data_IF_928173225928
#
_entry.id   IF_928173225928
#
_cell.length_a   1.000
_cell.length_b   1.000
_cell.length_c   1.000
_cell.angle_alpha   90.00
_cell.angle_beta   90.00
_cell.angle_gamma   90.00
#
_symmetry.space_group_name_H-M   'P 1'
#
loop_
_entity.id
_entity.type
_entity.pdbx_description
1 polymer ?
#
# COMPACT_ATOMS: atom_id res chain seq x y z
N UNK A 1 -21.42 1.46 -15.45
CA UNK A 1 -20.32 2.29 -14.28
C UNK A 1 -20.62 2.84 -12.86
N UNK A 2 -20.74 1.76 -11.92
CA UNK A 2 -20.63 2.46 -10.44
C UNK A 2 -19.30 1.62 -9.81
N UNK A 3 -18.45 2.38 -9.57
CA UNK A 3 -17.17 1.64 -8.88
C UNK A 3 -17.79 1.04 -7.47
N UNK A 4 -17.68 0.33 -7.61
CA UNK A 4 -17.31 -0.86 -6.04
C UNK A 4 -16.11 0.13 -5.63
N UNK A 5 -16.19 1.37 -4.85
CA UNK A 5 -16.04 1.21 -3.96
C UNK A 5 -16.27 0.94 -2.42
N UNK A 6 -15.68 -0.56 -2.52
CA UNK A 6 -15.78 -1.43 -1.17
C UNK A 6 -15.26 -0.60 -0.16
N UNK A 7 -16.14 -0.31 1.22
CA UNK A 7 -15.37 0.05 2.49
C UNK A 7 -14.47 -0.28 3.26
N UNK A 8 -14.55 -1.49 2.95
CA UNK A 8 -13.47 -2.33 3.23
C UNK A 8 -12.13 -2.01 2.81
N UNK A 9 -11.96 -0.96 1.77
CA UNK A 9 -10.78 -0.59 1.46
C UNK A 9 -10.15 0.47 1.47
N UNK A 10 -10.17 1.08 2.91
CA UNK A 10 -9.77 2.40 3.23
C UNK A 10 -10.71 2.79 5.05
N UNK A 11 -9.24 3.73 5.46
CA UNK A 11 -9.59 4.28 6.84
C UNK A 11 -9.28 5.68 6.88
N UNK A 12 -10.48 5.74 7.80
CA UNK A 12 -10.36 7.28 7.86
C UNK A 12 -9.13 7.63 8.75
N UNK A 13 -8.62 8.39 7.67
CA UNK A 13 -7.12 9.22 8.59
C UNK A 13 -7.85 10.14 9.39
N UNK A 14 -8.15 11.66 9.34
CA UNK A 14 -8.31 12.47 9.40
C UNK A 14 -9.76 13.66 9.27
N UNK A 15 -10.40 14.01 9.85
CA UNK A 15 -11.32 15.01 9.33
C UNK A 15 -10.84 16.32 10.08
N UNK A 16 -11.62 17.34 9.07
CA UNK A 16 -11.14 18.32 8.92
C UNK A 16 -12.72 19.42 8.84
N UNK A 17 -13.04 20.65 9.48
CA UNK A 17 -14.03 21.52 9.03
C UNK A 17 -13.41 22.80 8.90
N UNK A 18 -13.53 23.30 7.26
CA UNK A 18 -13.29 24.69 6.94
C UNK A 18 -14.41 25.07 6.11
N UNK A 19 -14.56 26.85 6.88
CA UNK A 19 -15.63 27.27 6.33
C UNK A 19 -16.98 27.08 6.57
N UNK A 20 -17.19 25.74 7.29
CA UNK A 20 -18.79 24.86 7.94
C UNK A 20 -18.74 24.17 6.74
N UNK A 21 -17.56 23.47 5.98
CA UNK A 21 -17.42 22.26 5.35
C UNK A 21 -16.98 21.36 5.33
N UNK A 22 -17.77 19.73 6.05
CA UNK A 22 -16.12 18.97 6.45
C UNK A 22 -16.18 18.47 5.20
N UNK A 23 -14.64 17.82 5.65
CA UNK A 23 -13.51 17.23 5.06
C UNK A 23 -13.21 15.76 5.71
N UNK A 24 -12.99 14.76 5.12
CA UNK A 24 -12.88 13.53 5.35
C UNK A 24 -11.40 13.11 4.69
N UNK A 25 -10.20 12.75 4.97
CA UNK A 25 -9.25 12.46 4.68
C UNK A 25 -9.11 10.76 4.90
N UNK A 26 -9.06 9.61 4.21
CA UNK A 26 -8.82 8.51 3.77
C UNK A 26 -7.56 8.09 3.46
N UNK A 27 -7.16 6.59 4.03
CA UNK A 27 -6.03 5.91 3.40
C UNK A 27 -6.39 4.69 3.02
N UNK A 28 -5.98 4.14 1.98
CA UNK A 28 -6.02 2.58 1.82
C UNK A 28 -5.70 1.73 2.69
N UNK A 29 -6.79 1.06 2.88
CA UNK A 29 -6.47 -0.09 3.95
C UNK A 29 -5.25 -1.68 3.46
N UNK A 30 -5.38 -1.62 2.32
CA UNK A 30 -4.19 -2.00 1.84
C UNK A 30 -2.90 -1.67 1.34
N UNK A 31 -1.74 -1.53 1.81
CA UNK A 31 -0.80 -1.02 1.60
C UNK A 31 -0.40 -1.51 0.19
N UNK A 32 -0.46 -0.86 -0.95
CA UNK A 32 0.54 -1.03 -2.20
C UNK A 32 1.87 -1.04 -1.87
N UNK A 33 2.16 -2.05 -1.40
CA UNK A 33 3.91 -2.34 -1.55
C UNK A 33 4.17 -2.36 -3.12
N UNK A 34 5.06 -0.99 -3.44
CA UNK A 34 6.11 -0.89 -4.40
C UNK A 34 7.39 -2.22 -4.48
N UNK A 35 7.44 -3.38 -5.08
CA UNK A 35 8.97 -3.48 -5.24
C UNK A 35 9.80 -3.02 -6.25
N UNK A 36 11.01 -2.68 -6.05
CA UNK A 36 11.62 -2.28 -6.88
C UNK A 36 12.74 -3.23 -6.81
N UNK A 37 13.92 -2.84 -7.59
CA UNK A 37 15.13 -3.65 -8.21
C UNK A 37 16.22 -2.35 -8.31
N UNK A 38 17.40 -2.26 -7.12
CA UNK A 38 18.12 -1.35 -7.02
C UNK A 38 19.49 -1.77 -8.09
N UNK A 39 19.96 -1.18 -9.04
CA UNK A 39 20.52 -1.08 -9.86
C UNK A 39 21.73 -0.06 -9.52
N UNK A 40 23.04 0.31 -10.21
CA UNK A 40 23.80 0.96 -10.48
C UNK A 40 23.41 2.59 -10.23
N UNK A 41 23.04 3.09 -8.78
CA UNK A 41 22.40 4.10 -9.01
C UNK A 41 20.79 4.59 -9.07
N UNK A 42 20.22 3.40 -9.20
CA UNK A 42 18.99 3.49 -9.60
C UNK A 42 17.71 2.51 -9.11
N UNK A 43 16.99 3.03 -9.20
CA UNK A 43 15.90 1.90 -8.56
C UNK A 43 14.28 1.63 -10.00
N UNK A 44 14.79 0.53 -10.16
CA UNK A 44 13.78 0.42 -11.14
C UNK A 44 12.40 -0.90 -10.96
N UNK A 45 11.23 -0.84 -11.02
CA UNK A 45 10.04 -1.03 -10.69
C UNK A 45 10.41 -2.44 -11.44
N UNK A 46 10.15 -4.11 -11.05
CA UNK A 46 9.80 -5.11 -11.54
C UNK A 46 8.53 -4.90 -12.43
N UNK A 47 9.07 -6.08 -13.58
CA UNK A 47 8.24 -6.73 -14.43
C UNK A 47 7.04 -7.40 -13.61
N UNK A 48 5.95 -7.21 -14.31
CA UNK A 48 4.91 -8.47 -13.07
C UNK A 48 5.05 -9.60 -13.37
N UNK A 49 6.18 -9.99 -13.94
CA UNK A 49 6.10 -12.00 -13.67
C UNK A 49 7.12 -12.46 -13.06
N UNK A 50 7.81 -11.04 -12.84
CA UNK A 50 9.06 -11.18 -11.92
C UNK A 50 8.39 -10.87 -10.65
N UNK A 51 7.50 -10.08 -10.74
CA UNK A 51 6.65 -9.80 -9.08
C UNK A 51 6.10 -10.88 -8.16
N UNK A 52 5.37 -11.43 -9.54
CA UNK A 52 4.33 -12.74 -9.27
C UNK A 52 5.40 -13.93 -8.44
N UNK A 53 6.58 -13.72 -9.36
CA UNK A 53 7.52 -14.72 -8.78
C UNK A 53 7.95 -14.48 -7.53
N UNK A 54 8.19 -13.37 -6.80
CA UNK A 54 8.82 -12.62 -5.64
C UNK A 54 7.84 -12.41 -4.68
N UNK A 55 6.62 -12.52 -5.03
CA UNK A 55 5.10 -12.57 -4.10
C UNK A 55 4.57 -13.48 -3.09
N UNK A 56 5.40 -14.92 -3.40
CA UNK A 56 5.17 -15.47 -2.41
C UNK A 56 6.21 -15.54 -0.96
N UNK A 57 7.36 -14.69 -1.71
CA UNK A 57 8.79 -14.52 -0.51
C UNK A 57 8.30 -13.40 0.09
N UNK A 58 7.88 -12.66 -0.28
CA UNK A 58 7.29 -11.20 -0.19
C UNK A 58 6.42 -11.35 1.25
N UNK A 59 5.39 -12.32 0.81
CA UNK A 59 4.37 -12.20 1.97
C UNK A 59 4.58 -13.43 2.79
N UNK A 60 5.87 -14.23 2.91
CA UNK A 60 5.95 -15.19 4.30
C UNK A 60 7.12 -14.15 4.81
N UNK A 61 7.75 -12.96 3.97
CA UNK A 61 8.64 -12.04 4.71
C UNK A 61 7.55 -11.01 5.55
N UNK A 62 6.73 -10.79 5.09
CA UNK A 62 6.10 -9.71 6.11
C UNK A 62 5.32 -10.67 7.24
N UNK A 63 4.74 -11.50 6.62
CA UNK A 63 4.07 -12.69 7.20
C UNK A 63 4.83 -12.89 9.08
N UNK A 64 6.28 -12.81 9.37
CA UNK A 64 6.78 -13.06 9.69
C UNK A 64 7.81 -12.03 10.53
N UNK A 65 7.82 -10.85 9.90
CA UNK A 65 8.32 -9.33 10.12
C UNK A 65 7.95 -8.47 11.35
N UNK A 66 6.79 -8.85 11.66
CA UNK A 66 6.28 -8.32 13.01
C UNK A 66 7.53 -7.88 14.48
N UNK A 67 8.09 -9.35 14.39
CA UNK A 67 9.60 -9.58 15.53
C UNK A 67 10.65 -8.70 15.69
N UNK A 68 10.65 -7.69 13.93
CA UNK A 68 11.87 -7.10 13.75
C UNK A 68 11.92 -6.11 13.45
N UNK A 69 11.31 -4.95 14.44
CA UNK A 69 11.86 -3.61 14.67
C UNK A 69 12.04 -3.36 16.17
N UNK A 70 13.46 -3.29 16.54
CA UNK A 70 13.99 -2.87 17.86
C UNK A 70 13.53 -1.31 17.79
#
# INVERSE_FOLDING_TARGET
MSGDDDPDTCVLLASVCHGGTDFDLYGSLDPCFLLARLGAGTAELLAPDVLARLQPLVEEALAHGEEACP
#
